data_IF_811251344270
#
_entry.id   IF_811251344270
#
_cell.length_a   1.000
_cell.length_b   1.000
_cell.length_c   1.000
_cell.angle_alpha   90.00
_cell.angle_beta   90.00
_cell.angle_gamma   90.00
#
_symmetry.space_group_name_H-M   'P 1'
#
loop_
_entity.id
_entity.type
_entity.pdbx_description
1 polymer ?
#
# COMPACT_ATOMS: atom_id res chain seq x y z
N UNK A 1 -3.83 17.21 -7.20
CA UNK A 1 -3.79 15.87 -7.53
C UNK A 1 -3.92 15.75 -8.94
N UNK A 2 -4.70 15.95 -9.47
CA UNK A 2 -5.06 15.60 -11.24
C UNK A 2 -3.56 15.14 -11.99
N UNK A 3 -2.79 16.70 -12.31
CA UNK A 3 -1.81 16.33 -12.52
C UNK A 3 -0.80 15.01 -11.83
N UNK A 4 -0.73 15.18 -10.33
CA UNK A 4 0.31 14.03 -10.05
C UNK A 4 -0.38 12.74 -10.48
N UNK A 5 -1.65 12.38 -10.77
CA UNK A 5 -1.84 10.90 -11.13
C UNK A 5 -1.41 10.90 -12.54
N UNK A 6 -1.90 12.06 -13.58
CA UNK A 6 -1.32 12.14 -14.59
C UNK A 6 0.42 11.93 -15.26
N UNK A 7 1.11 12.23 -13.93
CA UNK A 7 2.37 12.25 -14.18
C UNK A 7 2.87 10.66 -13.40
N UNK A 8 2.20 10.31 -12.65
CA UNK A 8 2.10 8.82 -12.03
C UNK A 8 1.73 7.82 -13.56
N UNK A 9 0.49 8.04 -13.99
CA UNK A 9 0.65 7.19 -15.38
C UNK A 9 1.37 7.53 -16.01
N UNK A 10 1.94 8.42 -17.08
CA UNK A 10 3.58 8.30 -17.43
C UNK A 10 4.27 7.80 -16.93
N UNK A 11 4.76 7.72 -15.97
CA UNK A 11 5.65 7.09 -15.55
C UNK A 11 5.56 5.64 -15.68
N UNK A 12 4.36 5.12 -15.07
CA UNK A 12 3.95 3.66 -15.24
C UNK A 12 4.18 2.99 -17.29
N UNK A 13 3.79 4.40 -17.66
CA UNK A 13 4.03 3.60 -19.04
C UNK A 13 5.38 3.30 -19.33
N UNK A 14 6.14 4.04 -18.67
CA UNK A 14 7.91 4.31 -19.07
C UNK A 14 7.80 2.87 -18.22
N UNK A 15 7.14 2.38 -17.36
CA UNK A 15 8.13 1.30 -17.04
C UNK A 15 7.37 0.02 -17.19
N UNK A 16 6.65 0.13 -17.79
CA UNK A 16 6.10 -1.41 -18.75
C UNK A 16 6.52 -1.14 -19.85
N UNK A 17 6.89 -0.20 -20.44
CA UNK A 17 8.29 -0.34 -21.97
C UNK A 17 9.28 -1.51 -21.36
N UNK A 18 9.94 -0.86 -20.34
CA UNK A 18 11.02 -1.24 -19.34
C UNK A 18 11.46 -2.21 -18.41
N UNK A 19 10.36 -2.91 -17.89
CA UNK A 19 10.37 -3.97 -17.49
C UNK A 19 10.96 -3.44 -15.49
N UNK A 20 11.86 -4.55 -15.54
CA UNK A 20 12.68 -4.74 -14.12
C UNK A 20 13.40 -3.20 -13.56
N UNK A 21 13.66 -2.61 -12.72
CA UNK A 21 14.24 -1.32 -12.61
C UNK A 21 14.27 -1.33 -11.34
N UNK A 22 16.03 -1.16 -11.24
CA UNK A 22 16.31 -0.27 -9.72
C UNK A 22 16.09 0.27 -9.07
N UNK A 23 16.35 0.56 -8.05
CA UNK A 23 15.54 2.00 -7.13
C UNK A 23 16.64 3.43 -7.93
N UNK A 24 18.08 3.14 -7.95
CA UNK A 24 18.66 4.41 -8.63
C UNK A 24 18.19 4.39 -10.18
N UNK A 25 18.02 3.69 -10.83
CA UNK A 25 17.49 4.21 -12.12
C UNK A 25 15.66 4.45 -12.01
N UNK A 26 15.15 4.14 -11.13
CA UNK A 26 13.69 4.65 -10.70
C UNK A 26 14.00 6.27 -10.52
N UNK A 27 14.80 6.36 -9.15
CA UNK A 27 15.19 7.44 -9.01
C UNK A 27 16.03 8.63 -9.83
N UNK A 28 16.54 8.12 -10.97
CA UNK A 28 17.04 9.21 -11.60
C UNK A 28 15.69 9.38 -12.90
N UNK A 29 14.81 8.94 -13.16
CA UNK A 29 13.81 9.00 -14.40
C UNK A 29 12.73 9.66 -13.66
N UNK A 30 12.10 9.77 -12.25
CA UNK A 30 11.99 10.05 -11.52
C UNK A 30 12.05 11.52 -10.96
N UNK A 31 13.37 11.78 -10.72
CA UNK A 31 13.62 12.90 -10.70
C UNK A 31 13.74 14.17 -12.03
N UNK A 32 14.05 13.44 -13.38
CA UNK A 32 14.10 13.73 -14.40
C UNK A 32 12.46 14.05 -15.24
N UNK A 33 11.51 13.36 -14.33
CA UNK A 33 10.17 13.47 -14.74
C UNK A 33 9.45 14.65 -13.93
N UNK A 34 9.79 14.59 -13.01
CA UNK A 34 9.43 16.15 -12.04
C UNK A 34 9.92 17.16 -12.80
N UNK A 35 11.50 17.01 -13.16
CA UNK A 35 12.11 18.90 -13.53
C UNK A 35 11.46 18.57 -14.65
N UNK A 36 10.99 18.17 -15.73
CA UNK A 36 10.50 18.16 -17.13
C UNK A 36 9.05 18.71 -16.96
N UNK A 37 8.10 18.69 -15.61
CA UNK A 37 6.96 19.08 -15.45
C UNK A 37 6.58 19.94 -14.09
N UNK A 38 7.97 20.21 -13.82
CA UNK A 38 7.80 21.22 -13.01
C UNK A 38 7.56 21.20 -11.48
N UNK A 39 7.26 19.83 -11.19
CA UNK A 39 6.55 19.17 -10.51
C UNK A 39 7.77 19.28 -8.68
N UNK A 40 6.85 19.93 -7.85
CA UNK A 40 7.72 20.20 -6.79
C UNK A 40 7.52 19.04 -5.97
N UNK A 41 7.97 18.76 -5.05
CA UNK A 41 8.27 17.44 -3.85
C UNK A 41 9.17 16.64 -4.34
N UNK A 42 9.26 15.81 -3.40
CA UNK A 42 10.08 14.31 -3.26
C UNK A 42 9.27 13.43 -4.91
N UNK A 43 9.48 13.17 -5.52
CA UNK A 43 9.03 12.66 -6.74
C UNK A 43 9.05 10.80 -6.34
N UNK A 44 9.50 10.29 -5.96
CA UNK A 44 9.47 9.27 -5.30
C UNK A 44 8.47 8.67 -4.21
N UNK A 45 8.04 9.50 -3.41
CA UNK A 45 6.78 9.42 -2.52
C UNK A 45 5.37 9.74 -3.42
N UNK A 46 5.46 10.84 -3.75
CA UNK A 46 4.54 11.39 -5.02
C UNK A 46 4.02 10.67 -6.28
N UNK A 47 5.19 10.01 -6.89
CA UNK A 47 4.71 9.62 -8.29
C UNK A 47 5.15 7.70 -8.06
N UNK A 48 6.24 7.35 -8.01
CA UNK A 48 6.79 5.76 -7.63
C UNK A 48 6.25 5.19 -6.75
N UNK A 49 5.98 5.48 -5.53
CA UNK A 49 5.79 4.91 -4.15
C UNK A 49 3.93 4.41 -4.46
N UNK A 50 3.39 5.57 -4.38
CA UNK A 50 2.07 5.16 -4.97
C UNK A 50 1.53 4.22 -5.64
N UNK A 51 1.95 4.14 -7.25
CA UNK A 51 2.47 2.98 -7.85
C UNK A 51 2.52 1.27 -7.57
N UNK A 52 3.73 1.45 -6.24
CA UNK A 52 4.32 0.08 -5.75
C UNK A 52 3.07 -0.09 -4.85
N UNK A 53 2.30 1.31 -4.52
CA UNK A 53 1.04 0.67 -2.66
C UNK A 53 -0.19 0.42 -3.71
N UNK A 54 -0.29 0.92 -5.08
CA UNK A 54 -1.68 0.39 -5.81
C UNK A 54 -1.72 -0.77 -6.39
N UNK A 55 -0.16 -1.34 -6.29
CA UNK A 55 -0.38 -2.67 -6.70
C UNK A 55 0.24 -2.72 -8.33
N UNK A 56 0.36 -2.02 -8.96
CA UNK A 56 1.01 -1.59 -10.60
C UNK A 56 2.30 -2.40 -10.44
N UNK A 57 3.34 -2.04 -9.25
CA UNK A 57 4.72 -2.33 -9.39
C UNK A 57 4.63 -3.12 -7.95
N UNK A 58 5.55 -4.32 -8.15
CA UNK A 58 6.03 -5.10 -7.17
C UNK A 58 7.69 -5.03 -6.73
N UNK A 59 8.06 -5.14 -5.82
CA UNK A 59 9.14 -5.05 -5.19
C UNK A 59 9.62 -6.48 -5.50
N UNK A 60 10.57 -7.18 -5.91
CA UNK A 60 11.22 -8.44 -6.13
C UNK A 60 12.82 -8.85 -5.11
N UNK A 61 13.49 -7.88 -4.62
CA UNK A 61 14.39 -8.06 -3.71
C UNK A 61 15.41 -7.14 -4.30
N UNK A 62 16.53 -6.87 -3.41
CA UNK A 62 17.56 -6.08 -3.34
C UNK A 62 17.41 -4.70 -4.50
N UNK A 63 16.54 -3.77 -3.56
CA UNK A 63 15.95 -2.80 -4.26
C UNK A 63 15.56 -2.82 -5.57
N UNK A 64 15.54 -3.63 -6.48
CA UNK A 64 14.98 -4.34 -7.55
C UNK A 64 13.32 -4.52 -7.75
N UNK A 65 12.82 -4.00 -8.59
CA UNK A 65 10.87 -3.49 -9.21
C UNK A 65 10.89 -3.86 -9.92
N UNK A 66 9.81 -4.41 -10.59
CA UNK A 66 8.79 -4.77 -11.41
C UNK A 66 7.72 -4.25 -11.74
N UNK A 67 7.17 -4.75 -13.29
CA UNK A 67 5.67 -4.46 -13.06
C UNK A 67 4.57 -5.75 -12.49
N UNK A 68 3.95 -5.42 -11.99
CA UNK A 68 2.95 -6.60 -11.32
C UNK A 68 2.19 -7.51 -12.21
N UNK A 69 2.47 -8.41 -12.18
CA UNK A 69 1.56 -9.36 -13.52
C UNK A 69 0.27 -8.68 -14.11
N UNK A 70 -0.20 -9.32 -15.01
CA UNK A 70 -1.39 -8.80 -15.87
C UNK A 70 -2.64 -10.20 -14.79
N UNK A 71 -3.41 -9.17 -14.55
CA UNK A 71 -4.40 -10.04 -13.25
C UNK A 71 -5.77 -9.50 -13.76
N UNK A 72 -6.81 -10.50 -13.53
CA UNK A 72 -8.67 -10.10 -13.75
C UNK A 72 -8.98 -10.77 -12.15
N UNK A 73 -9.45 -9.44 -11.47
CA UNK A 73 -9.83 -9.79 -10.14
C UNK A 73 -11.34 -9.69 -10.31
N UNK A 74 -12.42 -11.31 -10.18
CA UNK A 74 -13.60 -10.98 -10.00
C UNK A 74 -14.31 -10.99 -8.72
N UNK A 75 -14.58 -9.59 -8.38
CA UNK A 75 -16.00 -9.28 -7.28
C UNK A 75 -17.05 -10.24 -7.67
N UNK A 76 -17.74 -11.15 -7.14
CA UNK A 76 -19.02 -12.09 -6.78
C UNK A 76 -20.14 -11.80 -6.11
N UNK A 77 -19.65 -10.77 -5.51
CA UNK A 77 -20.97 -10.14 -4.91
C UNK A 77 -21.31 -8.77 -5.91
N UNK A 78 -20.66 -8.15 -6.74
CA UNK A 78 -20.75 -6.81 -7.63
C UNK A 78 -21.27 -7.46 -8.78
N UNK A 79 -20.93 -8.88 -9.40
CA UNK A 79 -20.89 -9.21 -10.71
C UNK A 79 -19.83 -8.27 -11.16
N UNK A 80 -18.92 -7.40 -10.98
CA UNK A 80 -17.81 -6.79 -11.57
C UNK A 80 -16.48 -7.50 -11.83
N UNK A 81 -15.93 -7.10 -12.98
CA UNK A 81 -13.96 -7.40 -12.91
C UNK A 81 -13.86 -6.63 -13.06
N UNK A 82 -12.37 -6.72 -12.76
CA UNK A 82 -11.21 -5.64 -12.82
C UNK A 82 -9.80 -6.01 -13.64
N UNK A 83 -9.20 -5.91 -14.13
CA UNK A 83 -8.14 -6.09 -15.27
C UNK A 83 -7.09 -5.28 -14.89
N UNK A 84 -5.83 -5.66 -14.29
CA UNK A 84 -5.11 -5.02 -13.58
C UNK A 84 -3.94 -4.67 -14.75
N UNK A 85 -2.57 -4.17 -15.13
CA UNK A 85 -1.57 -4.50 -15.79
C UNK A 85 -1.98 -4.72 -17.09
N UNK A 86 -2.95 -5.17 -17.33
CA UNK A 86 -3.25 -5.71 -19.00
C UNK A 86 -2.69 -4.97 -20.14
N UNK A 87 -2.41 -5.67 -21.13
CA UNK A 87 -1.49 -5.17 -22.33
C UNK A 87 -2.71 -5.02 -23.35
N UNK A 88 -2.54 -3.79 -24.42
CA UNK A 88 -3.19 -3.36 -25.18
C UNK A 88 -4.38 -4.34 -26.42
N UNK A 89 -3.46 -5.57 -26.17
CA UNK A 89 -4.20 -6.99 -27.18
C UNK A 89 -5.12 -7.45 -26.69
N UNK A 90 -5.04 -7.69 -24.69
CA UNK A 90 -5.34 -8.01 -23.88
C UNK A 90 -7.11 -7.30 -23.56
N UNK A 91 -6.50 -5.99 -23.40
CA UNK A 91 -7.70 -4.85 -23.46
C UNK A 91 -8.92 -5.13 -24.32
N UNK A 92 -8.55 -5.13 -25.65
CA UNK A 92 -8.99 -5.33 -27.13
C UNK A 92 -9.94 -6.61 -26.98
N UNK A 93 -9.50 -7.28 -26.68
CA UNK A 93 -10.26 -8.47 -26.57
C UNK A 93 -11.15 -8.91 -25.55
N UNK A 94 -10.83 -7.62 -23.99
CA UNK A 94 -12.02 -8.37 -23.62
C UNK A 94 -12.65 -6.87 -24.02
N UNK A 95 -12.86 -6.08 -24.79
CA UNK A 95 -13.88 -5.03 -24.93
C UNK A 95 -14.96 -5.57 -26.27
N UNK A 96 -14.21 -6.91 -26.83
CA UNK A 96 -15.02 -7.53 -27.91
C UNK A 96 -15.76 -8.43 -27.37
N UNK A 97 -15.87 -8.62 -25.90
CA UNK A 97 -16.64 -10.07 -25.55
C UNK A 97 -16.95 -9.84 -24.60
N UNK A 98 -16.67 -8.64 -23.65
CA UNK A 98 -17.45 -7.67 -22.61
C UNK A 98 -18.21 -6.38 -22.32
N UNK A 99 -18.98 -5.68 -21.62
CA UNK A 99 -19.39 -4.63 -21.46
C UNK A 99 -18.41 -3.91 -20.60
N UNK A 100 -17.20 -3.59 -21.35
CA UNK A 100 -16.61 -1.81 -20.29
C UNK A 100 -17.87 -0.73 -19.68
N UNK A 101 -16.99 -1.13 -18.64
CA UNK A 101 -17.59 0.25 -17.58
C UNK A 101 -17.33 1.53 -17.45
N UNK A 102 -15.57 1.17 -17.54
CA UNK A 102 -14.88 2.61 -17.43
C UNK A 102 -12.95 1.49 -17.46
N UNK A 103 -12.42 2.21 -18.22
CA UNK A 103 -11.03 2.08 -17.78
C UNK A 103 -10.50 3.61 -17.83
N UNK A 104 -9.58 3.34 -16.91
CA UNK A 104 -9.39 4.53 -15.96
C UNK A 104 -7.01 4.87 -16.64
N UNK A 105 -7.26 5.91 -16.27
CA UNK A 105 -5.61 6.58 -16.62
C UNK A 105 -4.14 5.79 -16.16
N UNK A 106 -4.79 4.85 -15.74
CA UNK A 106 -3.68 3.44 -15.31
C UNK A 106 -3.22 2.21 -16.15
N UNK A 107 -5.34 2.43 -17.15
CA UNK A 107 -5.31 1.31 -17.66
C UNK A 107 -5.94 0.04 -17.03
N UNK A 108 -6.41 0.25 -15.69
CA UNK A 108 -7.27 -0.29 -14.67
C UNK A 108 -8.92 -0.46 -15.59
N UNK A 109 -8.78 -1.63 -15.61
CA UNK A 109 -10.32 -1.85 -17.23
C UNK A 109 -11.45 -2.71 -15.82
N UNK A 110 -12.75 -1.98 -15.88
CA UNK A 110 -13.63 -2.92 -15.06
C UNK A 110 -14.89 -2.73 -16.27
N UNK A 111 -15.16 -4.50 -16.11
CA UNK A 111 -16.54 -4.29 -17.02
C UNK A 111 -17.25 -5.69 -16.08
N UNK A 112 -18.50 -5.57 -16.56
CA UNK A 112 -19.26 -6.56 -15.99
C UNK A 112 -19.24 -8.23 -16.84
N UNK A 113 -19.43 -8.87 -15.54
CA UNK A 113 -18.63 -10.35 -16.08
C UNK A 113 -19.19 -11.45 -15.00
N UNK A 114 -19.52 -12.36 -15.01
CA UNK A 114 -20.16 -13.53 -14.21
C UNK A 114 -18.63 -14.69 -14.00
N UNK A 115 -18.17 -14.75 -12.93
CA UNK A 115 -17.31 -15.71 -12.56
C UNK A 115 -16.62 -16.80 -13.42
N UNK A 116 -17.88 -17.56 -14.18
CA UNK A 116 -17.99 -19.07 -15.12
C UNK A 116 -17.33 -18.05 -16.78
N UNK A 117 -17.82 -16.98 -17.16
CA UNK A 117 -17.41 -15.62 -17.70
C UNK A 117 -16.10 -15.34 -17.80
N UNK A 118 -16.02 -14.73 -16.56
CA UNK A 118 -14.24 -14.03 -16.43
C UNK A 118 -13.59 -15.47 -16.54
N UNK A 119 -13.70 -16.02 -16.21
CA UNK A 119 -12.82 -17.46 -16.44
C UNK A 119 -12.54 -17.69 -17.41
N UNK A 120 -13.73 -17.95 -18.12
CA UNK A 120 -13.11 -18.38 -19.84
C UNK A 120 -12.41 -17.05 -20.46
N UNK A 121 -12.89 -15.97 -20.28
CA UNK A 121 -11.97 -14.58 -20.82
C UNK A 121 -10.31 -14.50 -20.75
N UNK A 122 -10.16 -14.88 -19.26
CA UNK A 122 -9.14 -15.05 -18.91
C UNK A 122 -8.10 -16.59 -19.44
N UNK A 123 -8.58 -17.34 -20.03
CA UNK A 123 -7.99 -18.17 -20.31
C UNK A 123 -7.81 -18.23 -21.60
N UNK A 124 -8.80 -17.57 -22.35
CA UNK A 124 -8.33 -17.33 -23.69
C UNK A 124 -7.37 -15.57 -23.98
N UNK A 125 -7.19 -14.99 -23.01
CA UNK A 125 -6.42 -14.15 -23.30
C UNK A 125 -5.20 -14.08 -22.26
N UNK A 126 -4.63 -14.99 -22.11
CA UNK A 126 -3.79 -15.90 -21.18
C UNK A 126 -3.75 -14.89 -20.25
N UNK A 127 -4.23 -14.85 -18.98
CA UNK A 127 -4.42 -13.90 -18.08
C UNK A 127 -4.31 -14.48 -16.87
N UNK A 128 -3.63 -14.10 -15.32
CA UNK A 128 -4.00 -14.61 -14.46
C UNK A 128 -5.62 -14.29 -13.76
N UNK A 129 -6.26 -15.26 -13.09
CA UNK A 129 -7.64 -15.34 -12.77
C UNK A 129 -7.60 -15.15 -11.66
N UNK A 130 -8.12 -14.45 -10.09
CA UNK A 130 -8.84 -14.50 -9.26
C UNK A 130 -9.94 -14.12 -8.73
N UNK A 131 -10.48 -14.79 -7.66
CA UNK A 131 -11.41 -14.13 -6.61
C UNK A 131 -11.64 -13.34 -5.48
N UNK A 132 -11.62 -12.30 -5.45
CA UNK A 132 -11.95 -11.63 -4.50
C UNK A 132 -12.22 -12.10 -3.17
N UNK A 133 -10.78 -12.65 -2.15
CA UNK A 133 -11.14 -13.04 -1.08
C UNK A 133 -10.71 -12.51 0.02
N UNK A 134 -11.06 -11.17 0.18
CA UNK A 134 -10.48 -10.56 1.15
C UNK A 134 -10.29 -10.78 2.56
N UNK A 135 -12.03 -11.62 3.20
CA UNK A 135 -11.69 -11.81 4.44
C UNK A 135 -11.32 -13.08 5.13
N UNK A 136 -10.37 -13.63 3.95
CA UNK A 136 -9.42 -15.22 3.72
C UNK A 136 -8.43 -14.61 4.12
N UNK A 137 -8.13 -13.85 3.18
CA UNK A 137 -6.71 -12.92 3.14
C UNK A 137 -6.26 -12.25 4.61
N UNK A 138 -7.01 -11.67 5.03
CA UNK A 138 -7.21 -10.66 6.06
C UNK A 138 -6.78 -11.86 7.78
N UNK A 139 -7.51 -13.31 7.55
CA UNK A 139 -7.85 -14.14 8.99
C UNK A 139 -6.50 -14.77 9.10
N UNK A 140 -5.77 -14.87 7.79
CA UNK A 140 -4.05 -15.10 7.93
C UNK A 140 -3.09 -14.48 8.06
N UNK A 141 -3.39 -12.94 8.25
CA UNK A 141 -2.23 -11.82 8.43
C UNK A 141 -2.06 -12.30 9.94
N UNK A 142 -0.61 -11.93 9.98
CA UNK A 142 -0.28 -12.15 11.66
C UNK A 142 -0.64 -10.66 12.05
N UNK A 143 -0.75 -10.65 13.58
CA UNK A 143 -0.41 -9.46 14.53
C UNK A 143 0.18 -8.56 13.96
N UNK A 144 0.25 -7.12 13.75
CA UNK A 144 1.54 -6.17 13.39
C UNK A 144 2.41 -6.63 14.63
N UNK A 145 2.35 -6.57 16.14
CA UNK A 145 3.37 -7.41 17.39
C UNK A 145 4.27 -8.71 16.86
N UNK A 146 3.53 -9.13 15.82
CA UNK A 146 4.49 -10.57 15.90
C UNK A 146 5.02 -10.69 14.67
N UNK A 147 4.82 -9.54 13.54
CA UNK A 147 5.91 -9.29 12.37
C UNK A 147 7.32 -8.04 12.57
N UNK A 148 6.84 -7.28 13.91
CA UNK A 148 8.03 -6.02 14.27
C UNK A 148 8.91 -7.47 15.28
N UNK A 149 8.11 -8.40 16.08
CA UNK A 149 9.29 -9.56 16.69
C UNK A 149 10.12 -10.32 16.25
N UNK A 150 9.47 -10.50 14.79
CA UNK A 150 10.59 -10.84 13.69
C UNK A 150 11.70 -10.06 13.67
N UNK A 151 11.72 -8.77 13.19
CA UNK A 151 12.43 -8.14 13.22
C UNK A 151 14.23 -8.59 13.70
N UNK A 152 15.05 -8.37 13.14
CA UNK A 152 16.49 -8.61 13.64
C UNK A 152 16.82 -8.40 14.80
N UNK A 153 16.84 -8.62 16.01
CA UNK A 153 17.12 -8.61 17.26
C UNK A 153 18.36 -7.49 17.53
N UNK A 154 18.53 -6.40 17.78
CA UNK A 154 19.76 -5.51 18.41
C UNK A 154 19.69 -5.19 19.63
N UNK A 155 20.95 -5.88 19.97
CA UNK A 155 21.35 -6.26 21.75
C UNK A 155 21.60 -4.65 21.81
N UNK A 156 22.27 -3.59 21.11
CA UNK A 156 22.99 -2.67 21.40
C UNK A 156 22.28 -1.19 20.67
N UNK A 157 21.25 -1.13 21.68
CA UNK A 157 20.76 0.54 21.69
C UNK A 157 21.10 0.51 23.64
N UNK A 158 22.75 1.56 23.45
CA UNK A 158 23.08 1.87 24.70
C UNK A 158 22.00 2.81 25.33
N UNK A 159 21.37 3.47 25.54
CA UNK A 159 20.36 4.46 26.19
C UNK A 159 20.49 5.81 25.49
N UNK A 160 21.36 5.98 23.96
CA UNK A 160 21.25 7.30 23.80
C UNK A 160 20.78 7.23 22.10
N UNK A 161 19.47 7.01 21.94
CA UNK A 161 19.20 6.85 20.81
C UNK A 161 18.00 7.77 20.32
N UNK A 162 17.56 9.09 19.36
CA UNK A 162 16.86 9.58 18.97
C UNK A 162 15.76 9.12 19.15
N UNK A 163 14.13 9.40 18.90
CA UNK A 163 13.00 9.03 19.22
C UNK A 163 12.58 10.05 18.05
N UNK A 164 11.69 8.72 17.29
CA UNK A 164 11.07 9.53 15.90
C UNK A 164 9.45 9.83 16.79
N UNK A 165 8.96 11.33 16.39
CA UNK A 165 7.74 11.75 17.02
C UNK A 165 7.09 12.02 15.73
N UNK A 166 6.16 10.57 16.02
CA UNK A 166 4.37 10.46 14.57
C UNK A 166 4.06 11.84 14.65
N UNK A 167 3.59 12.33 15.63
CA UNK A 167 2.52 13.69 15.50
C UNK A 167 3.50 15.26 15.19
N UNK A 168 4.97 14.73 14.76
CA UNK A 168 5.74 15.73 13.86
C UNK A 168 6.29 15.36 12.78
N UNK A 169 6.03 13.78 12.87
CA UNK A 169 6.64 13.38 11.46
C UNK A 169 8.51 13.20 11.37
N UNK A 170 9.07 13.64 13.06
CA UNK A 170 10.18 14.51 12.96
C UNK A 170 11.39 13.40 13.83
N UNK A 171 12.77 13.25 14.10
CA UNK A 171 13.58 12.72 14.92
C UNK A 171 13.51 13.68 15.86
N UNK A 172 13.26 13.86 17.40
CA UNK A 172 13.76 14.29 18.39
C UNK A 172 14.77 13.77 18.96
N UNK A 173 15.62 14.75 18.55
CA UNK A 173 17.52 14.92 19.54
C UNK A 173 17.27 14.47 20.81
N UNK A 174 16.35 15.29 21.58
CA UNK A 174 16.31 15.75 23.12
C UNK A 174 15.52 14.23 23.81
N UNK A 175 15.15 13.61 23.29
CA UNK A 175 14.57 12.19 23.73
C UNK A 175 15.66 11.27 24.01
N UNK A 176 15.73 10.64 24.40
CA UNK A 176 16.53 9.36 25.16
C UNK A 176 15.03 8.24 24.62
N UNK A 177 15.64 6.77 24.71
CA UNK A 177 14.94 5.52 24.84
C UNK A 177 14.59 5.70 25.89
N UNK A 178 13.19 6.11 26.07
CA UNK A 178 12.06 5.56 27.50
C UNK A 178 11.20 5.61 27.16
N UNK A 179 10.51 5.85 25.30
CA UNK A 179 9.16 5.43 25.08
C UNK A 179 9.22 4.21 24.15
N UNK A 180 8.30 3.06 23.97
CA UNK A 180 8.05 2.25 22.80
C UNK A 180 7.95 3.14 21.83
N UNK A 181 8.50 2.75 20.62
CA UNK A 181 8.68 3.33 19.22
C UNK A 181 9.68 3.22 18.32
N UNK A 182 10.05 4.10 17.26
CA UNK A 182 11.19 3.92 16.31
C UNK A 182 12.39 5.17 17.16
N UNK A 183 13.42 4.79 17.12
CA UNK A 183 14.93 5.41 17.04
C UNK A 183 15.45 5.26 15.84
N UNK A 184 17.00 6.05 16.24
CA UNK A 184 18.04 6.26 15.22
C UNK A 184 18.89 6.61 15.99
N UNK A 185 20.70 6.20 15.96
CA UNK A 185 21.49 6.71 16.80
C UNK A 185 22.40 7.72 15.80
N UNK A 186 22.96 8.72 16.76
CA UNK A 186 24.16 9.63 16.35
C UNK A 186 25.26 8.60 15.60
N UNK A 187 25.41 7.62 15.94
CA UNK A 187 26.94 6.49 15.42
C UNK A 187 26.12 5.94 13.95
N UNK A 188 24.85 5.95 13.51
CA UNK A 188 24.60 5.46 12.18
C UNK A 188 23.02 6.38 11.96
N UNK A 189 22.99 7.18 11.73
CA UNK A 189 21.99 8.34 10.99
C UNK A 189 21.25 7.86 9.78
N UNK A 190 21.20 6.40 9.14
CA UNK A 190 20.78 5.60 7.93
C UNK A 190 20.14 4.50 8.79
N UNK A 191 20.44 4.04 10.11
CA UNK A 191 19.71 3.09 10.57
C UNK A 191 18.43 3.14 11.57
N UNK A 192 17.66 2.63 11.93
CA UNK A 192 16.35 2.77 12.36
C UNK A 192 16.32 1.43 13.27
N UNK A 193 15.75 1.90 14.40
CA UNK A 193 14.82 0.41 15.23
C UNK A 193 13.89 0.92 15.90
N UNK A 194 13.38 -0.40 16.45
CA UNK A 194 12.31 -0.20 16.92
C UNK A 194 12.48 -0.76 18.34
N UNK A 195 12.11 0.12 19.21
CA UNK A 195 11.91 -0.47 20.83
C UNK A 195 10.56 -0.68 21.34
N UNK A 196 10.62 -2.15 21.97
CA UNK A 196 8.94 -2.32 22.03
C UNK A 196 9.31 -2.47 24.12
N UNK A 197 9.82 -1.88 24.11
CA UNK A 197 9.98 -1.51 25.85
C UNK A 197 10.42 -2.82 26.68
N UNK A 198 10.82 -3.81 25.86
CA UNK A 198 11.74 -5.10 26.49
C UNK A 198 12.74 -4.89 25.09
N UNK A 199 12.66 -5.12 24.46
CA UNK A 199 13.41 -5.65 22.83
C UNK A 199 13.94 -4.91 21.92
N UNK A 200 14.72 -4.37 21.71
CA UNK A 200 15.26 -3.69 20.38
C UNK A 200 15.47 -4.38 18.99
N UNK A 201 15.08 -4.03 17.85
CA UNK A 201 14.66 -4.36 16.79
C UNK A 201 15.22 -3.46 15.45
N UNK A 202 16.00 -4.17 14.71
CA UNK A 202 16.50 -2.80 13.56
C UNK A 202 15.72 -3.41 12.52
N UNK A 203 14.99 -2.33 12.26
CA UNK A 203 13.95 -1.79 11.34
C UNK A 203 14.55 -2.11 9.90
N UNK A 204 13.71 -3.31 8.98
CA UNK A 204 14.62 -3.62 7.81
C UNK A 204 14.72 -2.59 6.62
N UNK A 205 15.64 -2.14 6.29
CA UNK A 205 16.46 -1.18 4.89
C UNK A 205 15.31 -1.49 3.88
N UNK A 206 14.86 -0.18 3.26
CA UNK A 206 13.93 -0.36 2.09
C UNK A 206 14.39 -1.25 1.08
N UNK A 207 15.63 -1.62 0.99
CA UNK A 207 16.58 -1.90 0.21
C UNK A 207 15.93 -3.49 -0.15
N UNK A 208 15.41 -3.94 0.84
CA UNK A 208 15.48 -5.58 1.25
C UNK A 208 13.96 -5.43 1.62
N UNK A 209 13.11 -4.19 2.25
CA UNK A 209 12.25 -4.82 2.97
C UNK A 209 11.25 -3.51 2.62
N UNK A 210 10.42 -2.89 1.61
CA UNK A 210 9.50 -1.62 1.58
C UNK A 210 8.94 -1.25 2.53
N UNK A 211 8.28 -2.19 3.31
CA UNK A 211 7.38 -2.19 4.09
C UNK A 211 7.66 -1.97 5.87
N UNK A 212 9.10 -2.16 6.07
CA UNK A 212 9.26 -2.03 7.24
C UNK A 212 9.26 -0.95 8.13
N UNK A 213 9.95 0.13 7.31
CA UNK A 213 9.25 1.13 7.90
C UNK A 213 7.48 1.27 8.27
N UNK A 214 6.84 0.84 7.71
CA UNK A 214 5.09 1.26 7.59
C UNK A 214 4.56 0.64 8.75
N UNK A 215 5.21 -1.28 8.93
CA UNK A 215 5.02 -2.11 10.09
C UNK A 215 5.24 -1.24 11.28
N UNK A 216 6.60 -0.87 11.77
CA UNK A 216 7.09 0.18 12.98
C UNK A 216 6.47 1.24 13.09
N UNK A 217 6.19 1.84 12.13
CA UNK A 217 5.61 3.07 12.22
C UNK A 217 3.69 2.89 13.01
N UNK A 218 3.23 1.89 12.27
CA UNK A 218 1.96 1.35 12.71
C UNK A 218 2.05 0.98 14.08
N UNK A 219 3.04 -0.04 14.57
CA UNK A 219 2.83 -0.72 15.62
C UNK A 219 3.42 1.09 16.46
N UNK A 220 4.42 1.46 16.59
CA UNK A 220 4.13 2.70 17.64
C UNK A 220 3.11 3.40 17.34
N UNK A 221 2.15 3.79 16.54
CA UNK A 221 0.88 4.88 16.62
C UNK A 221 0.04 4.09 17.71
N UNK A 222 0.00 2.46 17.43
CA UNK A 222 -0.81 1.77 18.33
C UNK A 222 -0.60 2.05 19.74
N UNK A 223 0.74 1.90 20.14
CA UNK A 223 1.07 2.27 21.37
C UNK A 223 1.29 3.85 21.90
N UNK A 224 1.60 4.24 21.08
CA UNK A 224 0.79 6.05 21.62
C UNK A 224 -0.31 5.92 21.28
N UNK A 225 -1.31 5.08 21.59
CA UNK A 225 -3.14 5.22 21.14
C UNK A 225 -3.33 6.52 19.88
N UNK A 226 -2.46 6.82 19.03
CA UNK A 226 -2.63 7.37 17.71
C UNK A 226 -3.98 6.68 17.12
N UNK A 227 -5.01 7.62 17.00
CA UNK A 227 -6.52 6.92 15.95
C UNK A 227 -5.77 7.26 14.57
N UNK A 228 -6.04 6.24 13.93
CA UNK A 228 -5.49 6.21 12.56
C UNK A 228 -6.29 5.68 11.64
N UNK A 229 -7.52 4.74 11.99
CA UNK A 229 -8.72 4.13 11.65
C UNK A 229 -10.04 4.72 12.12
N UNK A 230 -10.69 5.38 11.59
CA UNK A 230 -12.27 5.32 11.79
C UNK A 230 -12.81 4.67 10.28
N UNK A 231 -14.13 4.00 11.03
CA UNK A 231 -15.31 3.72 10.32
C UNK A 231 -16.05 3.79 10.39
N UNK A 232 -16.97 4.48 9.49
CA UNK A 232 -17.99 4.82 9.13
C UNK A 232 -19.55 3.43 8.42
N UNK A 233 -20.16 3.23 9.15
CA UNK A 233 -20.88 1.58 9.33
C UNK A 233 -22.01 2.35 9.08
N UNK A 234 -22.41 3.00 8.38
CA UNK A 234 -23.83 3.68 7.14
C UNK A 234 -23.20 3.16 5.75
N UNK A 235 -21.96 4.18 5.86
CA UNK A 235 -21.50 4.34 4.22
C UNK A 235 -20.31 3.17 4.13
N UNK A 236 -20.34 2.69 4.79
CA UNK A 236 -19.41 0.76 4.63
C UNK A 236 -18.31 1.57 4.24
N UNK A 237 -17.51 2.83 4.72
CA UNK A 237 -16.47 3.24 4.62
C UNK A 237 -15.33 3.62 5.67
N UNK A 238 -14.19 2.83 5.24
CA UNK A 238 -12.89 3.00 6.60
C UNK A 238 -12.03 4.03 6.06
N UNK A 239 -11.70 5.04 6.82
CA UNK A 239 -10.99 6.12 6.98
C UNK A 239 -9.43 5.81 7.58
N UNK A 240 -8.38 5.88 6.28
CA UNK A 240 -7.04 5.43 7.34
C UNK A 240 -6.30 6.97 7.31
N UNK A 241 -5.85 7.36 8.13
CA UNK A 241 -5.21 9.15 8.33
C UNK A 241 -3.82 8.73 9.14
N UNK A 242 -3.67 9.76 9.20
CA UNK A 242 -2.28 10.28 10.08
C UNK A 242 -1.16 9.99 9.80
N UNK A 243 -1.12 8.21 9.58
CA UNK A 243 0.26 7.42 9.04
C UNK A 243 0.18 6.68 7.71
N UNK A 244 1.22 6.11 7.67
CA UNK A 244 0.95 5.08 6.07
C UNK A 244 1.18 3.38 6.68
N UNK A 245 -0.06 2.91 6.69
CA UNK A 245 -0.57 1.38 7.15
C UNK A 245 0.71 0.60 6.45
N UNK A 246 0.53 -0.43 6.81
CA UNK A 246 1.54 -1.78 6.08
C UNK A 246 0.94 -1.74 4.28
N UNK A 247 1.66 -1.80 3.09
CA UNK A 247 1.77 -1.96 1.77
C UNK A 247 0.34 -2.95 1.51
N UNK A 248 0.72 -4.13 2.13
CA UNK A 248 0.01 -4.83 1.81
C UNK A 248 -1.34 -5.15 2.28
N UNK A 249 -1.51 -4.93 3.83
CA UNK A 249 -2.95 -4.06 4.24
C UNK A 249 -3.57 -3.30 2.89
N UNK A 250 -2.88 -2.19 2.95
CA UNK A 250 -3.18 -0.68 1.99
C UNK A 250 -4.13 -1.76 0.60
N UNK A 251 -3.34 -2.79 -0.04
CA UNK A 251 -3.32 -3.08 -1.19
C UNK A 251 -4.88 -3.92 -0.91
N UNK A 252 -4.93 -4.73 -0.37
CA UNK A 252 -6.17 -5.74 0.88
C UNK A 252 -7.64 -5.10 0.25
N UNK A 253 -7.28 -3.68 0.91
CA UNK A 253 -8.34 -2.57 1.41
C UNK A 253 -8.43 -2.32 -0.02
N UNK A 254 -7.69 -1.78 -1.14
CA UNK A 254 -8.39 -1.05 -2.79
C UNK A 254 -8.96 -2.13 -2.81
N UNK A 255 -8.28 -3.77 -2.90
CA UNK A 255 -9.33 -4.99 -3.56
C UNK A 255 -10.84 -4.94 -3.19
N UNK A 256 -11.06 -4.92 -1.99
CA UNK A 256 -12.52 -4.54 -1.79
C UNK A 256 -13.16 -3.22 -2.31
N UNK A 257 -12.15 -2.18 -3.01
CA UNK A 257 -13.08 -1.15 -3.43
C UNK A 257 -12.70 -1.14 -4.93
N UNK A 258 -12.17 -1.85 -5.52
CA UNK A 258 -11.62 -1.89 -6.91
C UNK A 258 -12.64 -1.80 -7.93
N UNK A 259 -13.79 -2.22 -7.67
CA UNK A 259 -15.67 -2.38 -8.52
C UNK A 259 -15.36 -1.15 -8.70
N UNK A 260 -15.78 0.02 -7.71
CA UNK A 260 -16.00 1.64 -7.64
C UNK A 260 -15.03 2.24 -8.37
N UNK A 261 -15.26 2.82 -9.79
CA UNK A 261 -14.79 4.01 -10.29
C UNK A 261 -13.88 4.93 -8.67
N UNK A 262 -14.60 5.52 -8.24
CA UNK A 262 -13.76 6.26 -7.34
C UNK A 262 -13.79 5.42 -5.54
N UNK A 263 -13.28 4.06 -5.79
CA UNK A 263 -13.61 3.20 -4.77
C UNK A 263 -12.72 3.82 -3.47
N UNK A 264 -11.48 4.01 -3.75
CA UNK A 264 -10.58 4.79 -2.56
C UNK A 264 -10.21 6.22 -3.26
N UNK A 265 -10.08 7.24 -2.21
CA UNK A 265 -10.08 8.46 -2.58
C UNK A 265 -8.77 8.87 -1.45
N UNK A 266 -7.76 9.55 -1.99
CA UNK A 266 -6.42 10.03 -1.21
C UNK A 266 -6.24 11.20 -1.15
N UNK A 267 -6.69 11.77 -0.32
CA UNK A 267 -6.78 13.53 0.02
C UNK A 267 -5.71 13.99 1.21
N UNK A 268 -5.02 15.16 1.32
CA UNK A 268 -4.21 15.38 2.81
C UNK A 268 -3.84 14.01 3.72
N UNK A 269 -3.46 13.66 3.17
CA UNK A 269 -2.69 12.22 4.21
C UNK A 269 -3.80 11.24 5.13
N UNK A 270 -5.16 11.57 4.09
CA UNK A 270 -6.38 10.44 4.35
C UNK A 270 -6.54 9.82 3.45
N UNK A 271 -6.67 8.40 3.28
CA UNK A 271 -7.16 7.20 2.18
C UNK A 271 -8.42 7.05 3.00
N UNK A 272 -9.70 6.98 2.08
CA UNK A 272 -10.82 6.50 2.37
C UNK A 272 -11.17 5.46 1.31
N UNK A 273 -11.68 4.13 1.65
CA UNK A 273 -11.92 2.65 1.33
C UNK A 273 -13.29 2.27 1.43
N UNK A 274 -14.18 2.03 0.00
CA UNK A 274 -15.10 1.82 0.36
C UNK A 274 -16.11 0.53 0.34
N UNK A 275 -16.80 0.13 0.73
CA UNK A 275 -17.17 -1.15 0.75
C UNK A 275 -16.64 -2.14 1.10
N UNK A 276 -16.35 -1.58 2.93
CA UNK A 276 -15.36 -2.53 3.95
C UNK A 276 -16.72 -2.98 4.93
N UNK A 277 -16.40 -4.65 4.84
CA UNK A 277 -17.61 -5.38 5.51
C UNK A 277 -17.12 -5.30 7.06
N UNK A 278 -18.35 -5.20 8.37
CA UNK A 278 -17.93 -6.08 8.82
C UNK A 278 -16.71 -6.80 9.24
N UNK A 279 -16.70 -7.47 8.66
CA UNK A 279 -15.53 -8.64 8.67
C UNK A 279 -14.44 -8.25 8.80
N UNK A 280 -14.22 -7.35 7.85
CA UNK A 280 -13.37 -6.96 7.22
C UNK A 280 -12.61 -5.69 8.94
N UNK A 281 -13.27 -5.11 9.68
CA UNK A 281 -13.31 -4.77 10.73
C UNK A 281 -12.52 -5.28 11.89
N UNK A 282 -13.36 -6.45 11.76
CA UNK A 282 -12.93 -7.38 12.70
C UNK A 282 -11.38 -7.66 12.66
N UNK A 283 -11.14 -8.44 11.25
CA UNK A 283 -9.63 -8.89 11.12
C UNK A 283 -9.10 -7.87 11.47
N UNK A 284 -9.05 -6.27 10.82
CA UNK A 284 -8.15 -4.65 11.23
C UNK A 284 -7.75 -5.06 12.62
N UNK A 285 -8.88 -4.63 13.14
CA UNK A 285 -9.01 -5.11 15.03
C UNK A 285 -7.95 -6.21 15.50
N UNK A 286 -7.97 -7.02 15.06
CA UNK A 286 -7.17 -8.49 15.18
C UNK A 286 -5.72 -7.68 15.17
N UNK A 287 -5.28 -7.56 13.87
CA UNK A 287 -3.99 -7.82 13.35
C UNK A 287 -3.52 -6.36 13.52
N UNK A 288 -3.99 -5.00 14.19
CA UNK A 288 -3.88 -3.71 14.88
C UNK A 288 -3.72 -4.06 16.38
N UNK A 289 -4.72 -5.01 16.68
CA UNK A 289 -5.08 -4.80 18.50
C UNK A 289 -5.19 -3.24 18.92
N UNK A 290 -6.38 -3.12 17.97
CA UNK A 290 -7.14 -2.01 18.49
C UNK A 290 -8.71 -1.92 18.14
N UNK A 291 -9.39 -1.10 18.94
CA UNK A 291 -10.46 -0.84 18.70
C UNK A 291 -10.97 0.02 17.64
N UNK A 292 -11.06 0.25 16.39
CA UNK A 292 -11.44 0.63 15.05
C UNK A 292 -12.74 1.89 15.70
N UNK A 293 -12.71 3.13 16.06
CA UNK A 293 -14.27 3.88 15.83
C UNK A 293 -14.60 4.01 14.92
N UNK A 294 -15.91 3.81 15.50
CA UNK A 294 -16.82 3.36 14.57
C UNK A 294 -17.88 4.67 14.37
N UNK A 295 -18.20 5.36 13.12
CA UNK A 295 -19.21 6.61 13.30
C UNK A 295 -20.52 6.47 12.59
N UNK A 296 -21.49 6.95 12.64
CA UNK A 296 -22.96 6.42 12.40
C UNK A 296 -23.23 7.83 11.15
N UNK A 297 -22.01 8.98 11.23
CA UNK A 297 -22.03 10.17 10.19
C UNK A 297 -21.13 10.13 8.98
#
# INVERSE_FOLDING_TARGET
MKQQEEIQAIFLKWYKHHGVRSMQQIRQNVTNLCNSYEFDGNGLYLIFYPLVRKGFIEFIGEDTYQIAPSIIINDQISGMSTGINLNEEQIKQIMCISEIIEIDMFGVIRFKSETNQTQTICKEINCAFTISNINQVLSNFPMIREVVSRFDKNITLDGYGYHYKLSKHKIDENSKIKSIGIFTTEKDSHKYYFFDGTDCYEIPFKEHNPEGWSIAETYQAIKEGIEFLVYNDQTKQLIVQSINIPILIDRILRITSLHFSNGVTTANYKAAYKNISPPIIKQLNRIFETKIKITNE
#
